data_IF_722843073302
#
_entry.id   IF_722843073302
#
_cell.length_a   1.000
_cell.length_b   1.000
_cell.length_c   1.000
_cell.angle_alpha   90.00
_cell.angle_beta   90.00
_cell.angle_gamma   90.00
#
_symmetry.space_group_name_H-M   'P 1'
#
loop_
_entity.id
_entity.type
_entity.pdbx_description
1 polymer ?
#
# COMPACT_ATOMS: atom_id res chain seq x y z
N UNK A 1 1.51 -6.78 -12.77
CA UNK A 1 1.02 -6.04 -11.53
C UNK A 1 2.88 -5.88 -10.59
N UNK A 2 2.59 -4.96 -9.86
CA UNK A 2 3.99 -4.29 -9.38
C UNK A 2 3.65 -5.43 -8.22
N UNK A 3 4.17 -5.88 -7.34
CA UNK A 3 3.86 -6.93 -5.69
C UNK A 3 3.76 -5.44 -5.18
N UNK A 4 2.41 -5.59 -4.52
CA UNK A 4 1.71 -4.43 -2.68
C UNK A 4 0.85 -5.50 -2.37
N UNK A 5 0.76 -4.74 -1.11
CA UNK A 5 -0.35 -5.18 -0.31
C UNK A 5 -1.06 -4.02 0.55
N UNK A 6 -2.86 -4.03 0.41
CA UNK A 6 -3.52 -3.19 1.29
C UNK A 6 -3.58 -3.64 2.64
N UNK A 7 -3.15 -2.75 3.72
CA UNK A 7 -3.33 -3.55 4.76
C UNK A 7 -4.32 -2.83 5.66
N UNK A 8 -5.44 -3.26 6.14
CA UNK A 8 -6.69 -3.29 6.88
C UNK A 8 -6.38 -3.19 8.53
N UNK A 9 -7.12 -2.53 9.41
CA UNK A 9 -7.48 -2.27 10.97
C UNK A 9 -8.43 -3.68 11.04
N UNK A 10 -8.54 -4.02 11.98
CA UNK A 10 -9.95 -4.95 12.58
C UNK A 10 -11.43 -4.28 12.25
N UNK A 11 -11.70 -3.26 11.82
CA UNK A 11 -13.03 -3.05 11.47
C UNK A 11 -12.73 -3.34 9.76
N UNK A 12 -12.05 -3.14 9.04
CA UNK A 12 -11.50 -3.32 7.64
C UNK A 12 -11.50 -2.06 7.37
N UNK A 13 -10.67 -1.19 7.83
CA UNK A 13 -10.59 0.20 7.19
C UNK A 13 -9.09 0.04 6.71
N UNK A 14 -8.96 0.66 5.57
CA UNK A 14 -7.21 0.89 4.99
C UNK A 14 -6.52 1.66 5.79
N UNK A 15 -5.35 0.75 6.32
CA UNK A 15 -4.41 1.69 7.39
C UNK A 15 -3.27 2.03 6.62
N UNK A 16 -3.13 1.69 5.49
CA UNK A 16 -2.17 1.83 4.75
C UNK A 16 -1.97 0.84 3.42
N UNK A 17 -1.15 1.54 2.26
CA UNK A 17 -0.46 0.58 0.78
C UNK A 17 0.75 0.77 0.87
N UNK A 18 1.05 -0.46 0.18
CA UNK A 18 2.85 -0.71 0.43
C UNK A 18 2.93 -1.58 -1.20
N UNK A 19 3.91 -0.46 -1.86
CA UNK A 19 4.04 -1.12 -3.21
C UNK A 19 5.71 -1.44 -3.46
N UNK A 20 6.01 -2.45 -3.93
CA UNK A 20 7.56 -2.66 -3.88
C UNK A 20 8.13 -3.17 -5.56
N UNK A 21 9.20 -2.32 -5.71
CA UNK A 21 9.69 -2.18 -7.07
C UNK A 21 10.63 -3.01 -6.83
N UNK A 22 10.37 -4.02 -7.70
CA UNK A 22 11.49 -5.63 -8.41
C UNK A 22 12.23 -5.10 -9.62
N UNK A 23 13.78 -5.00 -9.51
CA UNK A 23 14.12 -5.24 -10.58
C UNK A 23 15.23 -6.47 -10.47
N UNK A 24 15.80 -7.06 -11.85
CA UNK A 24 16.66 -8.21 -11.37
C UNK A 24 16.76 -8.81 -10.40
N UNK A 25 15.68 -9.58 -10.17
CA UNK A 25 15.69 -10.00 -8.54
C UNK A 25 15.36 -9.60 -7.34
N UNK A 26 15.59 -8.65 -7.50
CA UNK A 26 16.32 -7.70 -6.13
C UNK A 26 15.17 -6.81 -6.02
N UNK A 27 14.85 -6.30 -4.66
CA UNK A 27 14.14 -5.14 -3.98
C UNK A 27 14.95 -3.64 -4.12
N UNK A 28 14.32 -3.28 -5.04
CA UNK A 28 14.94 -1.17 -5.64
C UNK A 28 14.19 -0.21 -4.86
N UNK A 29 13.33 -0.48 -5.21
CA UNK A 29 12.24 0.85 -3.57
C UNK A 29 11.03 -0.04 -3.18
N UNK A 30 10.86 0.51 -2.32
CA UNK A 30 9.51 0.50 -1.22
C UNK A 30 8.58 1.83 -1.45
N UNK A 31 7.41 1.75 -1.95
CA UNK A 31 6.66 2.81 -1.30
C UNK A 31 6.04 2.76 -0.67
N UNK A 32 5.08 3.16 0.38
CA UNK A 32 4.09 3.34 1.60
C UNK A 32 3.80 4.95 1.45
N UNK A 33 2.28 4.32 1.60
CA UNK A 33 1.32 5.39 1.99
C UNK A 33 0.44 5.44 3.30
N UNK A 34 0.62 6.27 4.32
CA UNK A 34 0.56 5.80 5.25
C UNK A 34 -0.57 7.69 6.26
N UNK A 35 -0.53 8.09 5.19
CA UNK A 35 -0.76 9.53 5.84
C UNK A 35 -2.48 9.15 5.59
N UNK A 36 -3.04 9.12 6.92
CA UNK A 36 -4.63 9.03 6.73
C UNK A 36 -5.48 9.86 5.64
N UNK A 37 -5.31 11.26 5.27
CA UNK A 37 -5.90 12.35 4.53
C UNK A 37 -6.02 11.19 2.93
N UNK A 38 -4.53 10.97 2.80
CA UNK A 38 -4.50 10.23 1.12
C UNK A 38 -5.47 8.96 0.89
N UNK A 39 -5.02 8.03 2.74
CA UNK A 39 -5.65 6.74 2.60
C UNK A 39 -7.46 7.10 2.82
N UNK A 40 -8.38 8.06 2.93
CA UNK A 40 -9.66 8.19 3.06
C UNK A 40 -10.08 8.80 2.03
N UNK A 41 -9.36 8.41 0.77
CA UNK A 41 -9.89 8.86 -0.49
C UNK A 41 -9.99 7.54 -1.08
N UNK A 42 -9.66 6.54 -0.64
CA UNK A 42 -9.44 4.41 -0.78
C UNK A 42 -10.86 4.19 -0.44
N UNK A 43 -11.74 4.93 -0.04
CA UNK A 43 -13.41 4.45 0.25
C UNK A 43 -14.18 4.12 -0.66
N UNK A 44 -14.13 2.73 -1.46
CA UNK A 44 -14.34 2.92 -2.92
C UNK A 44 -14.01 1.27 -3.51
N UNK A 45 -12.83 0.95 -2.99
CA UNK A 45 -12.27 -0.60 -2.88
C UNK A 45 -13.37 -1.68 -2.18
#
# INVERSE_FOLDING_TARGET
GRPGAVKFDAEGHVIGVIELDIADGTVHAIHSVTNPDKLAHLRGV
#
